data_IF_065071444485
#
_entry.id   IF_065071444485
#
_cell.length_a   1.000
_cell.length_b   1.000
_cell.length_c   1.000
_cell.angle_alpha   90.00
_cell.angle_beta   90.00
_cell.angle_gamma   90.00
#
_symmetry.space_group_name_H-M   'P 1'
#
loop_
_entity.id
_entity.type
_entity.pdbx_description
1 polymer ?
#
# COMPACT_ATOMS: atom_id res chain seq x y z
N UNK A 1 21.94 14.22 4.22
CA UNK A 1 20.98 13.56 3.49
C UNK A 1 20.27 13.22 4.69
N UNK A 2 18.77 12.80 5.01
CA UNK A 2 18.47 12.58 5.40
C UNK A 2 18.01 10.86 5.54
N UNK A 3 18.91 10.27 5.74
CA UNK A 3 18.19 8.50 5.29
C UNK A 3 17.07 7.84 5.34
N UNK A 4 16.22 8.09 6.38
CA UNK A 4 15.09 7.72 7.15
C UNK A 4 14.28 8.30 5.38
N UNK A 5 14.34 9.76 5.53
CA UNK A 5 13.59 10.21 3.96
C UNK A 5 13.67 9.36 2.86
N UNK A 6 14.96 8.96 2.87
CA UNK A 6 15.11 8.71 1.58
C UNK A 6 14.68 7.06 1.78
N UNK A 7 14.36 6.16 2.66
CA UNK A 7 14.21 4.86 2.76
C UNK A 7 12.71 4.95 2.51
N UNK A 8 11.95 6.13 3.20
CA UNK A 8 10.69 6.03 3.31
C UNK A 8 10.18 6.27 1.57
N UNK A 9 10.83 7.38 1.17
CA UNK A 9 10.34 7.64 -0.65
C UNK A 9 10.53 6.32 -1.22
N UNK A 10 11.65 6.06 -1.29
CA UNK A 10 12.02 4.79 -1.90
C UNK A 10 10.78 3.47 -1.77
N UNK A 11 10.26 3.11 -0.20
CA UNK A 11 9.24 1.84 0.22
C UNK A 11 8.27 2.28 -0.43
N UNK A 12 7.83 4.08 -0.54
CA UNK A 12 6.64 4.59 -1.05
C UNK A 12 6.39 4.03 -2.97
N UNK A 13 7.32 4.18 -3.41
CA UNK A 13 7.49 4.07 -4.66
C UNK A 13 7.20 2.77 -5.62
N UNK A 14 7.74 1.68 -4.51
CA UNK A 14 7.76 0.31 -4.30
C UNK A 14 6.38 -0.14 -3.96
N UNK A 15 5.58 0.71 -3.10
CA UNK A 15 4.55 0.38 -2.97
C UNK A 15 3.27 0.04 -3.87
N UNK A 16 3.25 1.91 -4.85
CA UNK A 16 2.96 2.20 -5.68
C UNK A 16 3.17 1.26 -7.04
N UNK A 17 4.01 1.10 -7.20
CA UNK A 17 4.39 -0.05 -8.41
C UNK A 17 3.89 -1.88 -8.48
N UNK A 18 4.31 -2.16 -7.04
CA UNK A 18 3.60 -3.37 -6.37
C UNK A 18 2.02 -3.09 -6.74
N UNK A 19 1.02 -2.45 -6.19
CA UNK A 19 0.24 -1.63 -6.20
C UNK A 19 -0.37 -1.94 -7.82
N UNK A 20 0.26 -1.68 -8.61
CA UNK A 20 -0.49 -1.72 -10.26
C UNK A 20 -0.01 -2.98 -10.77
N UNK A 21 0.81 -3.77 -10.27
CA UNK A 21 0.96 -4.97 -10.70
C UNK A 21 -0.20 -6.08 -10.11
N UNK A 22 -0.72 -5.74 -8.94
CA UNK A 22 -1.58 -6.35 -8.20
C UNK A 22 -2.99 -6.23 -8.43
N UNK A 23 -3.45 -5.20 -9.11
CA UNK A 23 -4.90 -4.66 -9.35
C UNK A 23 -4.57 -4.81 -10.95
N UNK A 24 -4.71 -5.96 -11.52
CA UNK A 24 -4.66 -5.71 -13.30
C UNK A 24 -5.92 -5.29 -13.73
N UNK A 25 -6.60 -5.39 -13.12
CA UNK A 25 -8.24 -4.90 -13.72
C UNK A 25 -9.04 -4.18 -12.69
N UNK A 26 -9.92 -2.87 -13.12
CA UNK A 26 -10.37 -2.29 -12.40
C UNK A 26 -10.12 -0.54 -12.38
N UNK A 27 -11.21 0.19 -11.27
CA UNK A 27 -10.89 1.24 -11.34
C UNK A 27 -9.90 1.90 -10.23
N UNK A 28 -9.24 1.07 -9.64
CA UNK A 28 -8.01 0.92 -9.00
C UNK A 28 -6.04 0.96 -9.77
N UNK A 29 -6.97 0.11 -11.19
CA UNK A 29 -5.61 -0.35 -12.06
C UNK A 29 -5.23 0.97 -12.61
N UNK A 30 -6.36 2.04 -13.13
CA UNK A 30 -6.10 3.19 -14.15
C UNK A 30 -5.92 4.41 -12.84
N UNK A 31 -5.90 4.10 -11.79
CA UNK A 31 -6.17 5.40 -10.65
C UNK A 31 -4.54 5.93 -10.34
N UNK A 32 -4.88 7.06 -10.95
CA UNK A 32 -3.61 8.41 -10.57
C UNK A 32 -2.97 8.04 -8.98
N UNK A 33 -1.82 7.82 -8.99
CA UNK A 33 -0.87 8.20 -7.64
C UNK A 33 -1.21 8.61 -6.11
N UNK A 34 -1.58 9.77 -6.46
CA UNK A 34 -2.61 10.40 -5.10
C UNK A 34 -3.88 9.92 -4.96
N UNK A 35 -4.51 9.52 -5.83
CA UNK A 35 -6.48 8.60 -5.79
C UNK A 35 -5.54 7.20 -4.94
N UNK A 36 -4.49 6.54 -5.46
CA UNK A 36 -4.08 5.31 -4.45
C UNK A 36 -3.82 5.67 -2.99
N UNK A 37 -2.87 6.70 -3.10
CA UNK A 37 -2.61 6.88 -2.18
C UNK A 37 -3.79 7.31 -0.61
N UNK A 38 -4.72 7.97 -1.22
CA UNK A 38 -5.72 8.45 -0.33
C UNK A 38 -6.55 7.37 0.13
N UNK A 39 -6.85 6.47 -0.76
CA UNK A 39 -8.00 4.93 -1.21
C UNK A 39 -7.13 3.62 0.04
N UNK A 40 -6.13 3.86 -0.92
CA UNK A 40 -5.43 2.28 -0.09
C UNK A 40 -4.13 2.63 0.60
N UNK A 41 -3.35 3.03 0.74
CA UNK A 41 -2.11 3.33 1.18
C UNK A 41 -2.19 4.49 2.34
N UNK A 42 -3.27 4.96 2.29
CA UNK A 42 -3.95 5.90 3.60
C UNK A 42 -4.11 4.93 5.13
N UNK A 43 -4.79 4.47 4.61
CA UNK A 43 -5.32 3.41 5.75
C UNK A 43 -4.47 2.87 6.42
N UNK A 44 -5.17 2.69 7.78
CA UNK A 44 -4.58 2.30 8.94
C UNK A 44 -4.49 0.52 8.68
N UNK A 45 -3.43 -0.07 8.90
CA UNK A 45 -3.56 -1.58 8.54
C UNK A 45 -2.35 -2.30 9.28
N UNK A 46 -2.57 -3.32 9.61
CA UNK A 46 -1.81 -4.26 10.53
C UNK A 46 -0.75 -5.07 10.18
N UNK A 47 0.12 -5.79 8.89
CA UNK A 47 0.47 -6.92 9.07
C UNK A 47 1.21 -7.74 9.85
N UNK A 48 0.11 -9.04 10.14
CA UNK A 48 0.47 -9.65 10.95
C UNK A 48 0.98 -11.19 10.06
N UNK A 49 1.61 -11.72 10.62
CA UNK A 49 2.52 -13.02 10.75
C UNK A 49 2.27 -14.11 11.03
N UNK A 50 1.94 -15.24 10.60
CA UNK A 50 1.13 -16.71 11.59
C UNK A 50 1.41 -17.64 10.54
N UNK A 51 2.12 -18.64 11.07
CA UNK A 51 2.71 -19.46 10.42
C UNK A 51 3.92 -19.31 9.06
N UNK A 52 3.11 -19.83 7.96
CA UNK A 52 3.78 -19.52 7.01
C UNK A 52 3.09 -18.58 5.91
N UNK A 53 1.89 -17.85 6.31
CA UNK A 53 1.38 -16.71 5.69
C UNK A 53 1.87 -15.56 6.54
N UNK A 54 1.66 -14.28 5.44
CA UNK A 54 1.73 -12.85 5.74
C UNK A 54 -0.01 -12.16 5.60
N UNK A 55 -0.74 -12.18 6.62
CA UNK A 55 -2.10 -11.30 6.41
C UNK A 55 -2.06 -9.72 6.76
N UNK A 56 -2.73 -9.03 5.44
CA UNK A 56 -2.76 -7.54 5.55
C UNK A 56 -3.97 -7.75 6.02
N UNK A 57 -4.25 -6.48 7.55
CA UNK A 57 -5.28 -6.69 8.33
C UNK A 57 -5.80 -5.17 8.42
N UNK A 58 -6.95 -5.03 7.48
CA UNK A 58 -7.63 -3.55 7.57
C UNK A 58 -8.64 -3.62 8.29
N UNK A 59 -9.14 -2.43 8.91
CA UNK A 59 -10.27 -2.37 10.19
C UNK A 59 -11.67 -2.57 9.38
N UNK A 60 -12.38 -3.60 9.65
CA UNK A 60 -13.84 -3.08 9.13
C UNK A 60 -14.56 -2.20 8.96
N UNK A 61 -14.48 -1.47 10.06
CA UNK A 61 -15.57 -0.13 10.37
C UNK A 61 -14.62 1.08 9.93
N UNK A 62 -13.46 0.70 8.80
CA UNK A 62 -12.74 2.00 7.97
C UNK A 62 -13.46 2.54 6.80
N UNK A 63 -14.37 4.07 7.39
CA UNK A 63 -15.09 4.37 6.06
C UNK A 63 -14.95 4.38 4.30
#
# INVERSE_FOLDING_TARGET
MNAAWLELSLTAIDLLAWTRVLLPDGEPAAAEPKKLRYRLLHIAARLTRGGRRLRLRISATWP
#
